data_IF_030116294729
#
_entry.id   IF_030116294729
#
_cell.length_a   1.000
_cell.length_b   1.000
_cell.length_c   1.000
_cell.angle_alpha   90.00
_cell.angle_beta   90.00
_cell.angle_gamma   90.00
#
_symmetry.space_group_name_H-M   'P 1'
#
loop_
_entity.id
_entity.type
_entity.pdbx_description
1 polymer ?
#
# COMPACT_ATOMS: atom_id res chain seq x y z
N UNK A 1 5.28 53.23 -29.33
CA UNK A 1 6.49 53.50 -30.41
C UNK A 1 7.19 51.45 -29.88
N UNK A 2 7.10 51.65 -31.87
CA UNK A 2 7.37 50.22 -32.04
C UNK A 2 9.13 50.61 -32.30
N UNK A 3 10.08 49.55 -32.33
CA UNK A 3 10.63 48.75 -33.25
C UNK A 3 10.94 47.46 -32.61
N UNK A 4 10.35 46.11 -32.84
CA UNK A 4 10.51 45.75 -34.25
C UNK A 4 11.92 44.67 -34.96
N UNK A 5 12.33 43.60 -34.09
CA UNK A 5 13.10 42.57 -34.74
C UNK A 5 12.59 41.56 -35.48
N UNK A 6 12.93 41.16 -36.59
CA UNK A 6 12.94 39.99 -37.56
C UNK A 6 12.86 38.43 -36.87
N UNK A 7 11.72 37.15 -37.85
CA UNK A 7 12.49 36.48 -37.35
C UNK A 7 13.47 35.65 -38.45
N UNK A 8 13.97 34.55 -38.49
CA UNK A 8 13.93 33.83 -39.51
C UNK A 8 13.12 32.44 -39.68
N UNK A 9 12.52 31.99 -41.41
CA UNK A 9 11.43 30.78 -41.19
C UNK A 9 12.17 29.65 -41.35
N UNK A 10 11.37 28.70 -40.98
CA UNK A 10 11.63 27.36 -41.49
C UNK A 10 12.55 26.23 -41.63
N UNK A 11 11.37 25.11 -40.63
CA UNK A 11 11.72 23.72 -41.40
C UNK A 11 10.03 23.02 -41.42
N UNK A 12 10.00 22.74 -42.21
CA UNK A 12 8.49 21.49 -43.11
C UNK A 12 9.35 20.67 -42.52
N UNK A 13 8.46 19.59 -41.83
CA UNK A 13 8.20 18.57 -42.05
C UNK A 13 7.29 17.41 -41.64
N UNK A 14 6.74 17.72 -42.89
CA UNK A 14 5.03 16.51 -43.40
C UNK A 14 5.90 15.23 -42.69
N UNK A 15 4.38 14.70 -41.39
CA UNK A 15 4.32 13.26 -41.56
C UNK A 15 3.37 12.82 -41.41
N UNK A 16 3.98 12.05 -42.92
CA UNK A 16 2.70 11.71 -43.98
C UNK A 16 1.88 10.61 -42.84
N UNK A 17 0.50 11.20 -43.39
CA UNK A 17 0.01 9.40 -42.79
C UNK A 17 0.18 8.04 -43.61
N UNK A 18 -0.07 7.39 -42.84
CA UNK A 18 0.02 5.78 -43.26
C UNK A 18 -0.79 4.65 -42.43
N UNK A 19 -2.61 4.82 -43.27
CA UNK A 19 -3.16 3.94 -42.66
C UNK A 19 -3.57 3.07 -43.58
N UNK A 20 -2.71 1.61 -43.35
CA UNK A 20 -2.39 0.12 -43.58
C UNK A 20 -3.26 -0.84 -43.60
N UNK A 21 -4.21 -0.49 -43.91
CA UNK A 21 -5.14 -2.02 -44.48
C UNK A 21 -5.22 -3.04 -44.29
N UNK A 22 -5.60 -3.77 -43.48
CA UNK A 22 -5.72 -5.35 -43.63
C UNK A 22 -5.57 -5.92 -44.91
N UNK A 23 -5.33 -7.07 -45.24
CA UNK A 23 -5.16 -7.39 -46.23
C UNK A 23 -5.44 -8.98 -45.98
N UNK A 24 -6.52 -9.47 -46.18
CA UNK A 24 -7.25 -11.00 -46.03
C UNK A 24 -6.75 -11.44 -47.67
N UNK A 25 -6.31 -12.59 -47.73
CA UNK A 25 -5.67 -13.97 -48.22
C UNK A 25 -6.18 -15.03 -48.09
N UNK A 26 -6.95 -15.63 -48.48
CA UNK A 26 -7.57 -17.20 -48.51
C UNK A 26 -7.22 -18.23 -49.54
N UNK A 27 -6.49 -19.28 -49.39
CA UNK A 27 -6.94 -20.43 -50.23
C UNK A 27 -5.65 -21.11 -50.43
N UNK A 28 -5.08 -22.25 -50.24
CA UNK A 28 -4.52 -23.66 -50.83
C UNK A 28 -4.51 -24.76 -49.86
N UNK A 29 -5.35 -25.57 -49.83
CA UNK A 29 -5.65 -26.82 -49.19
C UNK A 29 -4.87 -28.03 -50.17
N UNK A 30 -4.52 -28.83 -49.12
CA UNK A 30 -3.99 -30.22 -49.32
C UNK A 30 -3.86 -30.99 -48.27
N UNK A 31 -4.87 -32.05 -48.04
CA UNK A 31 -4.81 -32.88 -46.65
C UNK A 31 -3.93 -34.08 -46.54
N UNK A 32 -4.11 -34.13 -45.44
CA UNK A 32 -3.08 -35.40 -44.36
C UNK A 32 -4.33 -35.88 -43.65
N UNK A 33 -4.91 -36.69 -43.81
CA UNK A 33 -5.67 -37.74 -42.61
C UNK A 33 -5.33 -37.89 -42.00
N UNK A 34 -4.99 -37.65 -40.70
CA UNK A 34 -4.36 -38.39 -39.48
C UNK A 34 -5.57 -38.84 -38.68
N UNK A 35 -5.45 -39.71 -37.86
CA UNK A 35 -6.97 -40.50 -37.28
C UNK A 35 -7.36 -39.90 -35.84
N UNK A 36 -8.95 -39.46 -35.91
CA UNK A 36 -9.28 -38.97 -34.52
C UNK A 36 -9.25 -40.28 -33.70
N UNK A 37 -8.09 -39.49 -32.50
CA UNK A 37 -8.32 -40.95 -31.25
C UNK A 37 -9.25 -40.06 -30.70
N UNK A 38 -10.41 -40.16 -30.51
CA UNK A 38 -10.97 -39.77 -29.55
C UNK A 38 -10.86 -40.51 -28.54
N UNK A 39 -10.01 -40.44 -27.32
CA UNK A 39 -9.78 -40.40 -26.09
C UNK A 39 -11.16 -39.51 -25.43
N UNK A 40 -11.65 -40.08 -24.99
CA UNK A 40 -12.81 -39.38 -24.15
C UNK A 40 -12.44 -39.83 -22.70
N UNK A 41 -11.75 -38.34 -22.72
CA UNK A 41 -11.33 -38.51 -21.49
C UNK A 41 -12.28 -37.73 -20.03
N UNK A 42 -13.09 -38.21 -19.20
CA UNK A 42 -13.80 -37.60 -18.91
C UNK A 42 -13.29 -37.16 -17.78
N UNK A 43 -12.88 -35.53 -17.85
CA UNK A 43 -12.82 -34.88 -16.45
C UNK A 43 -14.01 -35.17 -15.61
N UNK A 44 -13.36 -35.59 -14.84
CA UNK A 44 -14.08 -35.17 -13.10
C UNK A 44 -13.96 -33.68 -13.15
N UNK A 45 -14.91 -33.30 -13.04
CA UNK A 45 -14.89 -31.59 -12.43
C UNK A 45 -14.53 -31.89 -10.87
N UNK A 46 -13.11 -31.75 -10.44
CA UNK A 46 -13.10 -31.87 -9.16
C UNK A 46 -14.07 -30.54 -8.56
N UNK A 47 -14.55 -31.00 -7.89
CA UNK A 47 -15.69 -30.19 -7.14
C UNK A 47 -15.03 -29.91 -5.76
N UNK A 48 -13.63 -28.99 -6.28
CA UNK A 48 -13.16 -28.58 -4.64
C UNK A 48 -14.25 -27.75 -3.94
N UNK A 49 -14.65 -27.98 -3.05
CA UNK A 49 -15.62 -27.31 -1.83
C UNK A 49 -14.39 -26.12 -1.52
N UNK A 50 -14.96 -24.80 -1.84
CA UNK A 50 -13.88 -24.25 -1.37
C UNK A 50 -13.99 -23.70 0.16
N UNK A 51 -13.45 -24.63 0.54
CA UNK A 51 -13.02 -24.73 2.34
C UNK A 51 -13.08 -22.91 3.06
N UNK A 52 -14.27 -22.46 3.35
CA UNK A 52 -13.81 -21.02 3.62
C UNK A 52 -12.72 -21.07 4.95
N UNK A 53 -11.44 -20.27 4.34
CA UNK A 53 -10.13 -20.47 5.15
C UNK A 53 -10.50 -19.65 6.58
N UNK A 54 -10.91 -20.80 7.49
CA UNK A 54 -11.39 -20.87 9.03
C UNK A 54 -10.54 -19.89 9.47
N UNK A 55 -10.88 -18.43 9.81
CA UNK A 55 -10.14 -17.37 10.25
C UNK A 55 -9.64 -18.23 11.78
N UNK A 56 -8.50 -18.50 11.66
CA UNK A 56 -8.02 -19.26 12.61
C UNK A 56 -8.35 -19.11 14.22
N UNK A 57 -9.56 -20.38 14.31
CA UNK A 57 -10.14 -19.96 15.76
C UNK A 57 -9.37 -19.82 17.18
N UNK A 58 -9.36 -19.46 17.22
CA UNK A 58 -7.87 -18.92 18.54
C UNK A 58 -8.02 -19.86 19.51
N UNK A 59 -7.15 -20.71 19.85
CA UNK A 59 -6.96 -21.99 21.26
C UNK A 59 -7.83 -21.36 22.30
N UNK A 60 -7.73 -22.14 23.16
CA UNK A 60 -8.84 -22.12 24.34
C UNK A 60 -7.54 -20.64 25.51
N UNK A 61 -6.79 -20.19 25.31
CA UNK A 61 -5.84 -19.51 26.16
C UNK A 61 -5.67 -18.42 25.35
N UNK A 62 -6.84 -18.05 24.48
CA UNK A 62 -6.09 -16.55 23.42
C UNK A 62 -7.54 -16.22 23.12
N UNK A 63 -7.63 -14.58 22.96
CA UNK A 63 -8.94 -14.38 22.01
C UNK A 63 -8.34 -13.78 20.95
N UNK A 64 -9.26 -13.64 19.78
CA UNK A 64 -9.03 -12.74 18.68
C UNK A 64 -8.85 -11.43 18.84
N UNK A 65 -7.56 -10.71 18.36
CA UNK A 65 -7.45 -9.42 18.60
C UNK A 65 -7.27 -8.88 17.22
N UNK A 66 -6.64 -7.42 17.08
CA UNK A 66 -5.73 -7.00 16.04
C UNK A 66 -4.76 -6.33 16.73
N UNK A 67 -3.52 -6.69 15.71
CA UNK A 67 -2.15 -6.20 15.95
C UNK A 67 -2.09 -5.02 15.00
N UNK A 68 -2.15 -3.74 14.68
CA UNK A 68 -2.16 -2.69 14.51
C UNK A 68 -0.53 -1.90 14.99
N UNK A 69 0.38 -2.05 13.62
CA UNK A 69 1.80 -1.24 13.65
C UNK A 69 1.24 -0.04 12.88
N UNK A 70 2.09 1.07 13.24
CA UNK A 70 1.90 2.30 13.25
C UNK A 70 3.44 2.65 12.93
N UNK A 71 3.88 3.69 11.79
CA UNK A 71 5.16 3.96 11.34
C UNK A 71 5.31 6.06 11.20
N UNK A 72 5.43 6.05 12.43
CA UNK A 72 5.37 7.82 12.76
C UNK A 72 6.82 8.18 12.40
N UNK A 73 7.28 9.36 10.78
CA UNK A 73 7.72 9.64 10.54
C UNK A 73 7.93 10.49 11.44
N UNK A 74 9.50 11.19 11.94
CA UNK A 74 10.14 12.07 12.65
C UNK A 74 10.24 13.78 11.60
N UNK A 75 10.77 13.47 10.41
CA UNK A 75 11.26 15.11 9.42
C UNK A 75 9.45 15.63 9.45
N UNK A 76 9.74 17.01 10.16
CA UNK A 76 9.07 17.87 9.40
C UNK A 76 9.12 18.60 7.83
N UNK A 77 8.39 18.88 7.27
CA UNK A 77 8.19 19.30 5.77
C UNK A 77 9.15 21.33 6.01
N UNK A 78 9.09 21.54 7.09
CA UNK A 78 9.47 22.58 7.59
C UNK A 78 10.38 22.39 9.29
N UNK A 79 10.99 23.07 9.57
CA UNK A 79 11.90 23.24 11.23
C UNK A 79 12.60 21.97 11.37
N UNK A 80 12.84 21.87 12.71
CA UNK A 80 13.22 20.68 13.20
C UNK A 80 12.26 19.32 13.27
N UNK A 81 13.08 18.36 13.32
CA UNK A 81 12.49 17.07 13.33
C UNK A 81 11.60 16.86 14.81
N UNK A 82 10.49 16.14 14.69
CA UNK A 82 9.95 16.34 16.11
C UNK A 82 11.09 15.00 16.90
N UNK A 83 11.20 15.85 18.28
CA UNK A 83 12.00 15.71 19.08
C UNK A 83 11.59 14.81 20.13
N UNK A 84 12.85 13.82 20.48
CA UNK A 84 12.46 12.92 21.73
C UNK A 84 10.97 13.36 22.96
N UNK A 85 11.40 14.77 23.03
CA UNK A 85 10.40 14.84 24.48
C UNK A 85 9.26 15.27 23.60
N UNK A 86 8.70 15.30 22.73
CA UNK A 86 7.57 15.58 21.59
C UNK A 86 7.01 14.34 21.55
N UNK A 87 8.02 13.76 21.31
CA UNK A 87 7.39 12.04 21.12
C UNK A 87 6.60 11.19 22.34
N UNK A 88 7.31 11.54 23.49
CA UNK A 88 7.25 10.97 24.67
C UNK A 88 5.92 11.86 25.12
N UNK A 89 5.79 13.08 25.02
CA UNK A 89 4.32 13.69 25.82
C UNK A 89 3.49 13.39 24.39
N UNK A 90 3.35 13.23 23.44
CA UNK A 90 2.39 12.73 22.37
C UNK A 90 2.23 11.22 22.84
N UNK A 91 3.30 10.37 23.09
CA UNK A 91 2.59 8.72 23.54
C UNK A 91 1.80 8.88 25.55
N UNK A 92 2.33 9.83 25.65
CA UNK A 92 1.77 10.24 27.14
C UNK A 92 0.17 10.70 26.60
N UNK A 93 0.12 11.59 26.24
CA UNK A 93 -0.95 12.45 26.44
C UNK A 93 -2.03 12.45 25.24
N UNK A 94 -1.73 11.65 23.71
CA UNK A 94 -2.46 11.21 22.82
C UNK A 94 -2.61 9.48 22.86
N UNK A 95 -1.86 8.71 22.52
CA UNK A 95 -1.79 6.87 22.81
C UNK A 95 -2.03 6.44 24.15
N UNK A 96 -1.53 6.32 24.89
CA UNK A 96 -1.74 6.01 26.71
C UNK A 96 -3.40 6.05 26.83
N UNK A 97 -3.52 7.69 26.50
CA UNK A 97 -4.89 7.95 27.03
C UNK A 97 -6.41 7.48 26.30
N UNK A 98 -5.63 6.67 24.85
CA UNK A 98 -6.44 5.57 24.24
C UNK A 98 -6.59 4.41 24.28
N UNK A 99 -5.14 4.01 24.64
CA UNK A 99 -4.77 2.55 24.42
C UNK A 99 -4.29 2.68 25.99
N UNK A 100 -5.51 2.08 27.38
CA UNK A 100 -4.42 2.63 28.53
C UNK A 100 -3.81 0.92 28.84
N UNK A 101 -3.91 -0.08 28.41
CA UNK A 101 -3.90 -1.47 28.85
C UNK A 101 -2.51 -2.26 28.01
N UNK A 102 -1.50 -1.11 27.41
CA UNK A 102 -0.54 -1.16 26.54
C UNK A 102 -0.15 -0.74 25.60
N UNK A 103 1.64 -0.67 25.36
CA UNK A 103 1.89 -0.54 23.74
C UNK A 103 3.26 -0.61 23.77
N UNK A 104 4.09 -0.94 22.30
CA UNK A 104 5.18 -1.15 22.82
C UNK A 104 5.72 -0.04 21.61
N UNK A 105 6.72 0.70 21.37
CA UNK A 105 7.36 1.60 20.70
C UNK A 105 9.04 1.02 20.84
N UNK A 106 9.58 1.08 19.17
CA UNK A 106 10.83 1.20 18.88
C UNK A 106 11.39 1.90 18.11
N UNK A 107 12.45 2.72 17.78
CA UNK A 107 13.25 3.22 16.85
C UNK A 107 13.43 2.24 15.68
N UNK A 108 13.12 3.05 14.43
CA UNK A 108 13.22 2.97 13.11
C UNK A 108 14.14 3.50 12.55
N UNK A 109 14.71 3.18 11.33
CA UNK A 109 14.93 3.63 10.29
C UNK A 109 14.60 3.36 8.93
N UNK A 110 13.52 4.18 7.91
CA UNK A 110 13.27 4.14 6.89
C UNK A 110 14.05 4.40 5.28
N UNK A 111 13.44 3.99 4.19
CA UNK A 111 14.23 4.49 3.14
C UNK A 111 13.51 4.26 2.22
N UNK A 112 13.01 4.88 1.28
CA UNK A 112 12.26 5.21 0.42
C UNK A 112 12.96 5.78 -1.30
N UNK A 113 12.98 5.14 -2.11
CA UNK A 113 12.78 6.01 -3.74
C UNK A 113 12.48 6.88 -4.44
N UNK A 114 12.31 7.94 -4.46
CA UNK A 114 11.57 8.89 -4.84
C UNK A 114 11.88 9.07 -6.42
N UNK A 115 10.33 9.46 -7.01
CA UNK A 115 10.77 9.48 -8.34
C UNK A 115 11.75 10.21 -9.34
N UNK A 116 12.41 10.60 -8.69
CA UNK A 116 13.56 11.27 -9.17
C UNK A 116 14.51 10.25 -9.02
N UNK A 117 14.40 9.23 -8.43
CA UNK A 117 15.37 8.16 -8.60
C UNK A 117 16.17 8.53 -6.54
N UNK A 118 15.83 9.63 -5.86
CA UNK A 118 16.78 9.70 -5.01
C UNK A 118 16.40 8.89 -3.64
N UNK A 119 17.22 8.36 -2.59
CA UNK A 119 16.74 7.56 -1.62
C UNK A 119 16.67 8.66 -0.61
N UNK A 120 15.52 8.92 0.06
CA UNK A 120 15.03 9.47 1.30
C UNK A 120 15.53 8.30 2.34
N UNK A 121 16.36 9.19 3.55
CA UNK A 121 16.07 8.59 4.47
C UNK A 121 15.68 8.97 6.04
N UNK A 122 14.57 8.71 6.64
CA UNK A 122 13.71 8.85 7.75
C UNK A 122 13.99 8.37 8.82
N UNK A 123 14.30 8.70 9.87
CA UNK A 123 13.99 8.31 11.58
C UNK A 123 12.54 8.46 11.46
N UNK A 124 12.10 7.05 11.90
CA UNK A 124 10.84 7.18 12.45
C UNK A 124 11.07 5.87 13.70
N UNK A 125 9.29 6.29 14.85
CA UNK A 125 9.21 6.01 15.56
C UNK A 125 7.98 4.42 15.39
N UNK A 126 8.25 3.26 15.35
CA UNK A 126 7.15 2.29 15.43
C UNK A 126 6.54 1.77 16.68
N UNK A 127 4.74 2.04 16.70
CA UNK A 127 3.90 1.95 17.76
C UNK A 127 3.33 0.25 17.25
N UNK A 128 3.56 -0.36 18.26
CA UNK A 128 2.67 -1.74 18.08
C UNK A 128 1.57 -1.73 19.30
N UNK A 129 0.37 -1.66 18.08
CA UNK A 129 -1.14 -1.79 19.52
C UNK A 129 -1.40 -3.33 19.04
N UNK A 130 -1.76 -3.54 20.42
CA UNK A 130 -2.96 -5.02 20.54
C UNK A 130 -3.99 -4.69 20.98
N UNK A 131 -4.96 -4.71 20.28
CA UNK A 131 -6.48 -4.21 20.85
C UNK A 131 -7.64 -5.24 20.06
N UNK A 132 -8.66 -4.91 20.90
CA UNK A 132 -10.00 -5.77 20.06
C UNK A 132 -10.27 -5.32 18.71
N UNK A 133 -11.06 -6.06 18.20
CA UNK A 133 -11.63 -5.93 16.94
C UNK A 133 -13.05 -5.61 16.76
N UNK A 134 -13.34 -3.66 17.13
CA UNK A 134 -14.32 -3.44 17.30
C UNK A 134 -13.95 -1.82 16.83
N UNK A 135 -15.79 -1.06 16.45
CA UNK A 135 -15.02 0.15 16.06
C UNK A 135 -14.71 1.28 17.11
N UNK A 136 -14.92 1.00 18.25
CA UNK A 136 -14.25 2.30 19.00
C UNK A 136 -12.45 2.16 19.01
N UNK A 137 -11.87 1.08 18.92
CA UNK A 137 -10.85 0.66 18.90
C UNK A 137 -10.38 1.20 17.64
N UNK A 138 -10.46 0.91 16.58
CA UNK A 138 -10.73 1.77 15.11
C UNK A 138 -11.01 2.67 15.25
N UNK A 139 -11.48 3.62 15.80
CA UNK A 139 -11.88 5.02 15.60
C UNK A 139 -10.90 5.56 16.49
N UNK A 140 -10.19 4.87 17.72
CA UNK A 140 -9.11 5.83 18.55
C UNK A 140 -7.69 5.67 17.78
N UNK A 141 -7.93 4.27 16.82
CA UNK A 141 -6.58 4.39 16.24
C UNK A 141 -6.42 5.36 14.73
N UNK A 142 -7.32 5.47 14.57
CA UNK A 142 -7.53 6.70 13.59
C UNK A 142 -7.21 8.14 14.13
N UNK A 143 -8.38 8.17 15.12
CA UNK A 143 -7.80 9.67 15.89
C UNK A 143 -6.29 9.84 16.23
N UNK A 144 -5.52 8.93 16.82
CA UNK A 144 -4.30 9.18 16.79
C UNK A 144 -3.40 9.45 15.51
N UNK A 145 -3.68 8.69 14.67
CA UNK A 145 -3.36 9.47 13.39
C UNK A 145 -3.18 10.61 12.82
N UNK A 146 -4.64 11.29 12.89
CA UNK A 146 -5.10 12.08 12.72
C UNK A 146 -4.35 13.30 13.72
N UNK A 147 -4.37 12.91 14.84
CA UNK A 147 -3.84 13.93 15.78
C UNK A 147 -2.21 14.06 15.18
N UNK A 148 -1.85 12.81 15.03
CA UNK A 148 -0.17 13.45 15.10
C UNK A 148 0.23 14.24 13.97
N UNK A 149 -1.08 13.83 12.70
CA UNK A 149 -0.67 14.83 11.41
C UNK A 149 -0.96 16.14 11.80
N UNK A 150 -1.96 16.31 12.64
CA UNK A 150 -2.16 17.97 12.88
C UNK A 150 -1.14 18.22 13.91
N UNK A 151 -0.60 17.69 14.59
CA UNK A 151 0.31 18.12 15.84
C UNK A 151 1.78 18.33 15.39
N UNK A 152 2.26 17.52 13.91
CA UNK A 152 3.31 17.83 13.68
C UNK A 152 3.52 17.83 12.26
N UNK A 153 2.47 18.43 11.60
CA UNK A 153 2.75 18.39 10.01
C UNK A 153 2.97 17.40 9.05
N UNK A 154 2.32 16.73 9.43
CA UNK A 154 2.76 14.83 8.76
C UNK A 154 1.51 14.90 7.64
N UNK A 155 2.34 14.74 6.48
CA UNK A 155 1.30 14.43 5.32
C UNK A 155 0.49 12.99 5.87
N UNK A 156 0.93 12.12 5.98
CA UNK A 156 0.65 10.63 6.29
C UNK A 156 1.45 9.93 7.45
N UNK A 157 0.70 9.26 8.15
CA UNK A 157 1.66 7.67 8.60
C UNK A 157 0.97 6.84 8.41
N UNK A 158 2.02 5.57 8.43
CA UNK A 158 1.45 4.09 7.87
C UNK A 158 1.65 3.54 8.64
N UNK A 159 0.43 2.71 8.57
CA UNK A 159 -0.03 1.32 9.22
C UNK A 159 -0.43 0.27 8.96
N UNK A 160 -0.32 -0.65 9.32
CA UNK A 160 -1.25 -2.08 8.71
C UNK A 160 -1.13 -3.00 10.40
N UNK A 161 -2.52 -3.72 9.53
CA UNK A 161 -3.35 -4.51 10.31
C UNK A 161 -3.06 -5.90 10.50
N UNK A 162 -2.54 -7.14 11.44
CA UNK A 162 -3.28 -7.98 11.18
C UNK A 162 -3.97 -8.61 12.58
N UNK A 163 -4.74 -9.84 12.12
CA UNK A 163 -5.90 -10.82 13.10
C UNK A 163 -4.63 -11.57 13.79
N UNK A 164 -4.68 -11.48 14.58
CA UNK A 164 -3.86 -12.33 16.04
C UNK A 164 -4.91 -12.98 17.29
N UNK A 165 -4.25 -13.78 17.71
CA UNK A 165 -4.68 -14.18 18.91
C UNK A 165 -4.13 -13.88 19.99
N UNK A 166 -4.28 -12.92 20.82
CA UNK A 166 -3.72 -12.83 22.01
C UNK A 166 -4.06 -13.63 23.32
N UNK A 167 -2.55 -13.03 24.31
CA UNK A 167 -3.57 -13.43 25.63
C UNK A 167 -2.89 -12.24 26.62
N UNK A 168 -3.66 -12.30 27.69
CA UNK A 168 -3.09 -10.63 28.65
C UNK A 168 -2.94 -11.40 30.16
#
# INVERSE_FOLDING_TARGET
MLPDCLAPRARDRQQKTGDTRMRLAMAGAFSLVCGIGLAVGTSRPVSGRAQPASVAECGAMSTPQLRTTLYFGLARPKGAAVSELEWQLFLRDEVTTRFPEGLTVWEAEGQWRRADGVVDHERSKVLLLVHADDTASRTAVRGLIDRYRQKFDQQSVLWETARVCATS
#
